data_IF_534543950006
#
_entry.id   IF_534543950006
#
_cell.length_a   1.000
_cell.length_b   1.000
_cell.length_c   1.000
_cell.angle_alpha   90.00
_cell.angle_beta   90.00
_cell.angle_gamma   90.00
#
_symmetry.space_group_name_H-M   'P 1'
#
loop_
_entity.id
_entity.type
_entity.pdbx_description
1 polymer ?
#
# COMPACT_ATOMS: atom_id res chain seq x y z
N UNK A 1 33.26 -46.25 8.25
CA UNK A 1 32.16 -46.09 8.86
C UNK A 1 31.86 -44.42 8.95
N UNK A 2 30.38 -44.43 7.96
CA UNK A 2 29.86 -42.98 7.92
C UNK A 2 29.30 -42.25 8.97
N UNK A 3 29.05 -41.29 9.55
CA UNK A 3 28.19 -40.72 10.56
C UNK A 3 28.42 -39.30 9.75
N UNK A 4 27.42 -38.69 9.84
CA UNK A 4 26.94 -37.40 9.24
C UNK A 4 26.80 -36.49 8.35
N UNK A 5 25.99 -37.64 7.19
CA UNK A 5 24.53 -36.82 6.33
C UNK A 5 23.47 -37.38 6.40
N UNK A 6 22.44 -36.58 7.27
CA UNK A 6 20.66 -36.40 6.76
C UNK A 6 20.63 -35.03 8.23
N UNK A 7 20.42 -33.98 8.26
CA UNK A 7 19.72 -33.54 8.97
C UNK A 7 18.78 -31.95 8.35
N UNK A 8 18.89 -32.16 6.88
CA UNK A 8 18.39 -31.29 6.25
C UNK A 8 17.23 -32.61 5.40
N UNK A 9 16.42 -33.37 5.59
CA UNK A 9 15.06 -33.01 5.07
C UNK A 9 14.19 -32.91 5.36
N UNK A 10 14.04 -31.22 4.88
CA UNK A 10 13.03 -30.55 4.43
C UNK A 10 11.65 -31.59 4.39
N UNK A 11 10.39 -31.35 5.51
CA UNK A 11 9.31 -32.45 5.10
C UNK A 11 8.54 -31.34 4.34
N UNK A 12 9.08 -31.72 2.97
CA UNK A 12 8.31 -31.12 1.49
C UNK A 12 6.76 -31.20 1.74
N UNK A 13 5.85 -30.20 2.44
CA UNK A 13 4.58 -30.25 2.24
C UNK A 13 3.92 -31.32 1.19
N UNK A 14 3.14 -31.97 1.52
CA UNK A 14 2.33 -32.62 0.50
C UNK A 14 1.51 -32.20 -0.12
N UNK A 15 1.19 -30.87 0.08
CA UNK A 15 -0.01 -30.29 -1.02
C UNK A 15 1.21 -29.62 -2.13
N UNK A 16 0.53 -29.34 -3.08
CA UNK A 16 0.15 -28.44 -4.45
C UNK A 16 0.54 -26.87 -3.81
N UNK A 17 1.85 -26.34 -3.72
CA UNK A 17 1.93 -24.97 -2.84
C UNK A 17 1.63 -23.84 -4.35
N UNK A 18 1.23 -22.72 -3.97
CA UNK A 18 0.65 -21.98 -5.35
C UNK A 18 1.36 -20.54 -5.13
N UNK A 19 2.22 -19.82 -5.68
CA UNK A 19 2.84 -18.47 -5.47
C UNK A 19 2.13 -17.61 -5.96
N UNK A 20 1.47 -16.78 -5.12
CA UNK A 20 0.89 -15.50 -5.05
C UNK A 20 1.35 -14.12 -4.63
N UNK A 21 1.73 -13.15 -5.88
CA UNK A 21 1.94 -11.82 -5.17
C UNK A 21 0.48 -10.54 -5.29
N UNK A 22 0.26 -10.37 -4.25
CA UNK A 22 -0.72 -9.59 -3.90
C UNK A 22 -0.04 -7.98 -4.24
N UNK A 23 -0.32 -7.39 -5.68
CA UNK A 23 0.63 -5.81 -6.34
C UNK A 23 -0.40 -4.72 -5.58
N UNK A 24 -0.42 -4.18 -4.75
CA UNK A 24 -0.95 -2.95 -4.21
C UNK A 24 -0.22 -2.02 -4.46
N UNK A 25 -1.75 -1.24 -5.23
CA UNK A 25 -1.58 0.55 -5.58
C UNK A 25 -1.28 1.49 -3.95
N UNK A 26 -0.82 0.84 -3.31
CA UNK A 26 -0.43 1.24 -1.91
C UNK A 26 0.96 1.86 -1.63
N UNK A 27 0.83 3.25 -1.89
CA UNK A 27 2.20 3.58 -1.08
C UNK A 27 2.83 3.62 0.06
N UNK A 28 2.82 2.81 0.45
CA UNK A 28 2.88 2.53 2.44
C UNK A 28 5.20 2.23 2.15
N UNK A 29 5.27 2.81 3.11
CA UNK A 29 6.73 2.81 3.60
C UNK A 29 7.20 1.19 4.05
N UNK A 30 7.74 0.47 4.16
CA UNK A 30 7.86 -1.16 4.04
C UNK A 30 7.63 -1.96 6.05
N UNK A 31 7.55 -0.79 6.31
CA UNK A 31 7.45 -1.53 8.30
C UNK A 31 5.82 -1.09 8.38
N UNK A 32 5.11 0.33 7.24
CA UNK A 32 3.85 0.41 7.31
C UNK A 32 2.91 -1.05 6.80
N UNK A 33 3.87 -1.23 5.65
CA UNK A 33 3.10 -2.63 4.65
C UNK A 33 3.08 -4.17 5.75
N UNK A 34 4.21 -3.83 6.50
CA UNK A 34 4.24 -4.93 7.03
C UNK A 34 3.27 -5.04 8.25
N UNK A 35 3.02 -3.84 8.92
CA UNK A 35 1.68 -3.73 10.17
C UNK A 35 0.23 -4.02 9.98
N UNK A 36 0.14 -3.14 8.48
CA UNK A 36 -1.22 -3.54 7.93
C UNK A 36 -1.46 -4.71 6.91
N UNK A 37 -0.36 -5.44 6.01
CA UNK A 37 -0.99 -6.01 5.39
C UNK A 37 -0.18 -7.40 5.85
N UNK A 38 1.31 -7.75 5.75
CA UNK A 38 2.11 -8.83 5.95
C UNK A 38 1.50 -9.25 7.01
N UNK A 39 1.49 -8.55 8.47
CA UNK A 39 1.06 -9.60 9.70
C UNK A 39 -0.07 -10.03 9.75
N UNK A 40 -0.96 -9.26 9.68
CA UNK A 40 -2.49 -9.56 9.13
C UNK A 40 -2.84 -10.29 8.84
N UNK A 41 -2.62 -10.83 7.42
CA UNK A 41 -2.90 -11.54 6.68
C UNK A 41 -2.18 -12.72 6.99
N UNK A 42 -1.26 -12.78 6.91
CA UNK A 42 -0.08 -14.14 7.62
C UNK A 42 -0.44 -14.87 8.63
N UNK A 43 -1.64 -14.06 9.78
CA UNK A 43 -1.92 -15.01 10.88
C UNK A 43 -3.62 -15.47 10.50
N UNK A 44 -3.80 -14.58 9.55
CA UNK A 44 -5.37 -15.04 9.17
C UNK A 44 -5.44 -16.24 7.96
N UNK A 45 -4.43 -16.87 7.15
CA UNK A 45 -3.89 -17.19 6.49
C UNK A 45 -3.91 -18.57 7.16
N UNK A 46 -2.90 -18.28 7.99
CA UNK A 46 -2.68 -19.58 8.72
C UNK A 46 -3.34 -19.98 9.93
N UNK A 47 -4.05 -19.38 10.33
CA UNK A 47 -5.62 -19.97 10.97
C UNK A 47 -6.44 -20.72 10.65
N UNK A 48 -6.66 -20.66 8.94
CA UNK A 48 -7.93 -21.03 8.14
C UNK A 48 -6.51 -21.94 7.47
N UNK A 49 -5.81 -22.17 7.67
CA UNK A 49 -4.75 -23.05 6.74
C UNK A 49 -4.27 -23.30 5.27
N UNK A 50 -5.07 -22.02 4.76
CA UNK A 50 -5.24 -21.41 3.16
C UNK A 50 -3.13 -21.34 2.60
N UNK A 51 -2.65 -21.00 3.84
CA UNK A 51 -1.26 -20.44 3.13
C UNK A 51 -0.73 -19.43 4.04
N UNK A 52 0.57 -18.87 3.82
CA UNK A 52 1.51 -17.85 4.64
C UNK A 52 1.89 -16.69 3.70
N UNK A 53 2.22 -15.56 4.34
CA UNK A 53 3.18 -14.50 3.66
C UNK A 53 4.34 -14.88 4.27
N UNK A 54 4.71 -14.76 2.46
CA UNK A 54 6.56 -15.36 2.65
C UNK A 54 7.67 -14.08 2.84
N UNK A 55 6.64 -12.87 2.49
CA UNK A 55 7.65 -11.48 2.15
C UNK A 55 6.62 -10.41 1.62
N UNK A 56 7.55 -9.22 1.26
CA UNK A 56 7.09 -7.84 0.24
C UNK A 56 8.09 -7.68 0.12
N UNK A 57 7.51 -6.73 -1.50
CA UNK A 57 8.49 -5.85 -2.06
C UNK A 57 7.82 -4.76 -2.48
N UNK A 58 8.55 -3.82 -2.58
CA UNK A 58 8.62 -1.97 -2.79
C UNK A 58 9.60 -1.69 -4.01
N UNK A 59 8.48 -1.58 -4.99
CA UNK A 59 8.92 -0.95 -6.47
C UNK A 59 8.95 0.20 -6.26
N UNK A 60 10.34 0.87 -6.91
CA UNK A 60 10.39 2.59 -6.63
C UNK A 60 10.67 3.17 -8.05
N UNK A 61 10.04 4.05 -8.22
CA UNK A 61 10.08 4.88 -9.63
C UNK A 61 11.74 5.75 -9.37
N UNK A 62 12.27 6.36 -10.61
CA UNK A 62 13.54 6.67 -10.41
C UNK A 62 14.02 7.73 -9.73
N UNK A 63 12.84 8.31 -9.24
CA UNK A 63 12.76 9.13 -8.19
C UNK A 63 12.37 8.86 -6.75
N UNK A 64 12.86 7.59 -6.77
CA UNK A 64 12.76 7.00 -5.32
C UNK A 64 11.43 7.26 -4.62
N UNK A 65 10.44 7.69 -5.40
CA UNK A 65 9.04 7.42 -4.88
C UNK A 65 8.72 6.27 -5.36
N UNK A 66 7.74 5.71 -4.06
CA UNK A 66 7.03 4.43 -4.24
C UNK A 66 6.12 4.25 -5.83
N UNK A 67 6.28 2.78 -6.48
CA UNK A 67 4.89 2.79 -7.29
C UNK A 67 4.46 2.40 -6.86
N UNK A 68 4.58 1.00 -6.60
CA UNK A 68 3.99 -0.16 -5.56
C UNK A 68 4.16 -0.73 -4.80
N UNK A 69 3.24 -1.38 -3.81
CA UNK A 69 3.98 -2.17 -2.95
C UNK A 69 3.48 -4.01 -3.87
N UNK A 70 4.40 -4.89 -3.34
CA UNK A 70 4.00 -6.23 -3.19
C UNK A 70 3.70 -6.96 -1.63
N UNK A 71 2.92 -7.87 -1.53
CA UNK A 71 3.10 -8.60 -0.55
C UNK A 71 2.59 -10.30 -1.06
N UNK A 72 3.84 -10.91 -0.84
CA UNK A 72 4.00 -12.47 -1.25
C UNK A 72 3.68 -14.15 -0.63
N UNK A 73 2.75 -14.22 -1.08
CA UNK A 73 2.06 -15.57 -0.66
C UNK A 73 2.39 -16.47 -0.95
N UNK A 74 2.32 -17.90 -0.20
CA UNK A 74 2.09 -18.89 -1.10
C UNK A 74 0.75 -19.40 -0.15
N UNK A 75 -0.06 -20.16 -1.55
CA UNK A 75 -1.45 -20.79 -0.88
C UNK A 75 -1.00 -22.39 -0.84
N UNK A 76 -1.96 -22.97 -0.38
CA UNK A 76 -1.97 -24.31 -0.17
C UNK A 76 -3.49 -24.70 -1.08
N UNK A 77 -4.32 -24.16 -1.44
CA UNK A 77 -5.33 -24.16 -2.46
C UNK A 77 -6.13 -22.99 -2.87
N UNK A 78 -5.79 -22.69 -4.42
CA UNK A 78 -6.28 -21.11 -5.19
C UNK A 78 -7.82 -20.97 -4.95
N UNK A 79 -8.92 -22.40 -5.25
CA UNK A 79 -10.25 -21.97 -4.63
C UNK A 79 -10.47 -21.48 -4.00
N UNK A 80 -10.24 -21.70 -2.90
CA UNK A 80 -10.47 -21.31 -1.50
C UNK A 80 -9.56 -19.75 -1.18
N UNK A 81 -8.32 -20.28 -1.80
CA UNK A 81 -7.16 -19.00 -0.78
C UNK A 81 -7.58 -17.63 -1.75
N UNK A 82 -7.75 -17.93 -3.34
CA UNK A 82 -7.60 -16.23 -3.64
C UNK A 82 -9.14 -15.62 -3.45
N UNK A 83 -10.64 -16.29 -3.20
CA UNK A 83 -11.37 -15.10 -2.69
C UNK A 83 -10.77 -14.90 -1.25
N UNK A 84 -10.34 -15.99 -0.62
CA UNK A 84 -9.99 -15.59 1.08
C UNK A 84 -9.23 -14.63 1.23
N UNK A 85 -8.20 -14.29 -0.21
CA UNK A 85 -6.76 -12.99 -0.08
C UNK A 85 -7.62 -11.70 -0.35
N UNK A 86 -8.47 -11.94 -1.47
CA UNK A 86 -9.41 -10.73 -1.87
C UNK A 86 -10.15 -9.90 -0.68
N UNK A 87 -10.97 -10.56 -0.39
CA UNK A 87 -11.67 -10.13 0.71
C UNK A 87 -10.80 -9.70 2.01
N UNK A 88 -9.97 -10.56 2.28
CA UNK A 88 -8.95 -10.00 3.84
C UNK A 88 -8.34 -8.88 3.41
N UNK A 89 -7.44 -8.80 1.98
CA UNK A 89 -6.81 -7.20 1.40
C UNK A 89 -7.23 -6.38 1.63
N UNK A 90 -8.78 -6.10 0.98
CA UNK A 90 -9.56 -5.40 0.64
C UNK A 90 -10.85 -4.69 2.42
N UNK A 91 -10.50 -5.67 3.58
CA UNK A 91 -10.68 -5.47 5.00
C UNK A 91 -9.81 -4.93 5.67
N UNK A 92 -8.78 -4.81 4.96
CA UNK A 92 -7.25 -4.01 5.92
C UNK A 92 -6.67 -2.79 4.43
N UNK A 93 -8.07 -2.51 3.83
CA UNK A 93 -8.01 -1.23 2.85
C UNK A 93 -7.17 -1.35 1.68
N UNK A 94 -7.00 -2.47 1.05
CA UNK A 94 -6.55 -2.35 -0.51
C UNK A 94 -7.26 -1.67 -0.87
N UNK A 95 -6.64 -1.07 -2.00
CA UNK A 95 -7.07 0.22 -2.91
C UNK A 95 -7.43 -0.14 -4.13
N UNK A 96 -8.29 0.15 -4.92
CA UNK A 96 -8.38 -0.30 -6.45
C UNK A 96 -7.45 -0.49 -7.36
N UNK A 97 -7.38 -0.67 -8.22
CA UNK A 97 -6.23 -1.41 -9.36
C UNK A 97 -5.06 -1.74 -8.57
N UNK A 98 -5.66 -2.62 -7.48
CA UNK A 98 -4.63 -3.64 -7.30
C UNK A 98 -4.72 -4.74 -7.50
N UNK A 99 -3.75 -5.78 -7.71
CA UNK A 99 -3.29 -7.07 -8.44
C UNK A 99 -2.84 -7.87 -8.26
N UNK A 100 -4.21 -8.81 -8.09
CA UNK A 100 -3.23 -10.50 -7.58
C UNK A 100 -2.72 -11.45 -9.04
N UNK A 101 -1.49 -11.51 -8.32
CA UNK A 101 -0.96 -11.92 -9.94
C UNK A 101 -0.78 -13.08 -8.91
N UNK A 102 -0.95 -14.52 -10.16
CA UNK A 102 -1.04 -16.01 -9.32
C UNK A 102 -0.09 -16.69 -10.94
N UNK A 103 0.70 -16.53 -10.34
CA UNK A 103 2.27 -17.67 -10.87
C UNK A 103 2.05 -19.06 -10.94
N UNK A 104 1.27 -19.58 -11.77
CA UNK A 104 1.00 -20.71 -12.29
C UNK A 104 1.75 -20.82 -13.64
N UNK A 105 2.79 -22.02 -13.77
CA UNK A 105 3.38 -22.08 -14.66
C UNK A 105 2.51 -22.63 -15.69
N UNK A 106 1.47 -22.94 -15.88
CA UNK A 106 0.57 -23.08 -16.81
C UNK A 106 -0.40 -22.61 -17.45
N UNK A 107 -0.73 -21.87 -16.66
CA UNK A 107 -2.16 -20.95 -16.78
C UNK A 107 -1.65 -19.27 -15.51
N UNK A 108 -0.75 -18.47 -15.76
CA UNK A 108 -0.71 -17.61 -15.29
C UNK A 108 -2.33 -16.83 -15.32
N UNK A 109 -2.33 -16.04 -14.23
CA UNK A 109 -3.84 -15.44 -13.94
C UNK A 109 -3.37 -13.75 -13.62
N UNK A 110 -4.05 -13.09 -14.15
CA UNK A 110 -3.82 -11.54 -13.18
C UNK A 110 -5.79 -11.63 -12.33
N UNK A 111 -5.99 -11.10 -11.47
CA UNK A 111 -7.67 -10.37 -10.72
C UNK A 111 -7.17 -9.29 -10.07
N UNK A 112 -8.21 -8.58 -10.94
CA UNK A 112 -7.68 -7.02 -10.04
C UNK A 112 -9.00 -7.25 -9.14
N UNK A 113 -8.65 -6.31 -8.23
CA UNK A 113 -9.39 -6.22 -6.44
C UNK A 113 -9.02 -4.58 -5.77
N UNK A 114 -9.66 -4.61 -4.80
CA UNK A 114 -9.61 -3.25 -3.69
C UNK A 114 -10.97 -2.27 -4.12
N UNK A 115 -10.99 -1.73 -2.93
CA UNK A 115 -12.05 -0.79 -2.63
C UNK A 115 -12.37 0.46 -2.44
N UNK A 116 -10.55 0.66 -1.96
CA UNK A 116 -10.39 2.33 -1.43
C UNK A 116 -9.89 3.11 -2.83
N UNK A 117 -10.36 4.49 -2.44
CA UNK A 117 -9.80 4.91 -3.21
C UNK A 117 -8.15 6.39 -2.99
N UNK A 118 -7.75 6.53 -3.61
CA UNK A 118 -6.34 6.91 -3.11
C UNK A 118 -5.92 8.54 -3.41
N UNK A 119 -5.78 9.87 -2.67
CA UNK A 119 -5.45 11.13 -3.00
C UNK A 119 -4.00 11.23 -2.34
N UNK A 120 -2.95 12.04 -3.72
CA UNK A 120 -1.92 12.49 -2.95
C UNK A 120 -1.82 13.78 -3.14
N UNK A 121 -1.12 14.46 -2.17
CA UNK A 121 -0.61 15.97 -2.57
C UNK A 121 0.75 16.04 -2.27
N UNK A 122 1.35 16.99 -3.39
CA UNK A 122 2.53 16.68 -3.89
C UNK A 122 2.92 18.39 -3.39
N UNK A 123 3.33 18.93 -2.50
CA UNK A 123 3.81 19.90 -1.83
C UNK A 123 5.05 19.93 -2.84
N UNK A 124 5.29 21.98 -2.79
CA UNK A 124 6.79 22.64 -3.43
C UNK A 124 8.07 22.59 -2.33
N UNK A 125 8.93 21.75 -2.20
CA UNK A 125 9.82 22.05 -1.65
C UNK A 125 11.23 23.02 -1.62
N UNK A 126 10.86 23.49 -2.52
CA UNK A 126 12.04 24.26 -3.22
C UNK A 126 11.84 26.08 -3.63
N UNK A 127 10.84 26.36 -4.25
CA UNK A 127 10.09 27.33 -5.26
C UNK A 127 9.52 28.32 -4.27
N UNK A 128 9.24 27.97 -3.16
CA UNK A 128 8.34 28.80 -1.79
C UNK A 128 9.29 29.90 -1.55
N UNK A 129 8.48 31.02 -0.95
CA UNK A 129 9.64 32.04 -0.47
C UNK A 129 10.31 32.03 0.79
N UNK A 130 11.50 31.61 1.47
CA UNK A 130 11.79 31.02 2.35
C UNK A 130 11.24 31.07 3.68
N UNK A 131 10.58 32.34 3.46
CA UNK A 131 9.58 32.19 5.08
C UNK A 131 8.76 31.47 4.95
N UNK A 132 8.01 31.01 4.18
CA UNK A 132 7.06 30.11 4.34
C UNK A 132 7.36 28.65 5.16
N UNK A 133 8.64 28.17 4.23
CA UNK A 133 8.92 27.05 5.22
C UNK A 133 9.95 27.27 6.86
N UNK A 134 10.20 28.66 7.22
CA UNK A 134 10.37 29.08 8.05
C UNK A 134 9.30 28.80 8.78
N UNK A 135 8.32 29.31 8.36
CA UNK A 135 7.12 29.98 9.87
C UNK A 135 6.01 28.88 9.41
N UNK A 136 5.80 27.90 8.76
CA UNK A 136 4.94 27.23 8.65
C UNK A 136 5.17 25.73 8.95
N UNK A 137 4.72 24.86 9.60
CA UNK A 137 4.58 23.49 10.06
C UNK A 137 3.80 22.35 9.55
N UNK A 138 4.34 21.43 8.55
CA UNK A 138 4.01 20.50 7.74
C UNK A 138 2.97 19.54 8.68
N UNK A 139 3.58 19.27 9.87
CA UNK A 139 2.59 18.86 10.88
C UNK A 139 1.14 18.96 11.34
N UNK A 140 1.15 20.73 11.36
CA UNK A 140 -0.19 21.26 11.74
C UNK A 140 -1.28 21.70 10.29
N UNK A 141 -0.38 21.23 8.91
CA UNK A 141 -0.97 21.10 7.59
C UNK A 141 -1.81 19.62 7.79
N UNK A 142 -0.75 18.18 8.22
CA UNK A 142 -1.15 17.40 8.41
C UNK A 142 -2.53 17.03 8.88
N UNK A 143 -2.66 17.50 10.04
CA UNK A 143 -3.41 17.56 11.26
C UNK A 143 -4.88 18.00 10.73
N UNK A 144 -4.76 19.32 9.94
CA UNK A 144 -5.96 19.70 9.46
C UNK A 144 -6.44 19.00 8.39
N UNK A 145 -5.84 18.33 7.60
CA UNK A 145 -6.25 17.44 6.08
C UNK A 145 -6.73 16.26 6.87
N UNK A 146 -6.21 15.76 7.72
CA UNK A 146 -7.05 14.72 8.73
C UNK A 146 -7.89 14.92 8.77
N UNK A 147 -8.52 15.94 9.61
CA UNK A 147 -9.32 16.79 10.82
C UNK A 147 -10.53 16.62 9.69
N UNK A 148 -10.04 17.42 8.55
CA UNK A 148 -11.06 17.59 7.17
C UNK A 148 -12.16 16.23 6.28
N UNK A 149 -11.20 15.19 6.85
CA UNK A 149 -11.71 13.94 6.47
C UNK A 149 -12.30 13.27 7.21
N UNK A 150 -12.53 13.15 8.84
CA UNK A 150 -12.35 12.20 9.64
C UNK A 150 -13.58 11.51 9.11
N UNK A 151 -13.65 10.01 9.28
CA UNK A 151 -15.04 9.40 8.49
C UNK A 151 -14.54 9.01 7.46
N UNK A 152 -14.17 9.90 6.42
CA UNK A 152 -14.04 9.92 4.80
C UNK A 152 -12.45 8.93 4.31
N UNK A 153 -11.73 9.08 5.16
CA UNK A 153 -10.36 8.51 5.06
C UNK A 153 -9.32 9.07 6.05
N UNK A 154 -7.81 8.60 5.34
CA UNK A 154 -6.76 9.19 6.67
C UNK A 154 -5.89 9.17 5.71
N UNK A 155 -4.91 10.02 6.09
CA UNK A 155 -3.16 10.21 5.52
C UNK A 155 -2.68 8.39 6.00
N UNK A 156 -2.14 7.72 4.95
CA UNK A 156 -1.68 6.45 5.61
C UNK A 156 0.18 6.37 5.50
N UNK A 157 0.49 7.67 4.21
CA UNK A 157 1.81 7.71 4.16
C UNK A 157 2.61 8.94 3.20
N UNK A 158 3.46 8.99 2.83
CA UNK A 158 4.26 9.89 2.57
C UNK A 158 5.83 9.94 2.20
N UNK A 159 5.74 10.71 0.87
CA UNK A 159 7.39 10.42 0.34
C UNK A 159 8.09 12.23 0.56
N UNK A 160 9.47 11.51 0.23
CA UNK A 160 9.78 13.14 0.06
C UNK A 160 10.98 13.01 -0.31
N UNK A 161 10.78 13.65 -2.30
CA UNK A 161 12.28 13.67 -3.02
C UNK A 161 12.69 15.12 -3.05
N UNK A 162 14.04 15.12 -3.82
CA UNK A 162 14.16 16.33 -4.18
C UNK A 162 13.70 18.00 -3.82
N UNK A 163 12.57 17.99 -4.61
CA UNK A 163 12.00 19.23 -5.29
C UNK A 163 10.31 19.17 -4.41
N UNK A 164 9.73 17.95 -4.15
CA UNK A 164 8.68 17.90 -3.19
C UNK A 164 8.37 16.90 -2.44
N UNK A 165 7.30 17.09 -1.53
CA UNK A 165 6.88 16.11 -0.45
C UNK A 165 5.51 15.65 -0.73
N UNK A 166 5.47 14.60 -0.74
CA UNK A 166 3.95 14.08 -1.42
C UNK A 166 3.33 13.84 0.08
N UNK A 167 2.40 13.46 0.18
CA UNK A 167 1.23 13.16 1.67
C UNK A 167 -0.09 12.54 1.05
N UNK A 168 -0.19 11.16 1.27
CA UNK A 168 -0.97 10.06 0.52
C UNK A 168 -1.86 9.48 1.76
N UNK A 169 -3.30 9.89 0.83
CA UNK A 169 -4.02 9.97 1.45
C UNK A 169 -5.21 8.26 1.05
N UNK A 170 -6.19 7.92 1.63
CA UNK A 170 -6.87 6.79 1.44
C UNK A 170 -8.09 6.87 1.96
N UNK A 171 -9.50 6.38 1.70
CA UNK A 171 -10.74 6.35 1.84
C UNK A 171 -11.71 5.79 1.24
N UNK A 172 -13.00 6.04 1.03
CA UNK A 172 -13.93 5.75 0.21
C UNK A 172 -14.04 5.92 -1.13
N UNK A 173 -13.49 7.47 -0.95
CA UNK A 173 -13.77 8.39 -2.36
C UNK A 173 -13.16 9.61 -2.67
N UNK A 174 -12.34 9.62 -3.59
CA UNK A 174 -11.00 10.41 -3.64
C UNK A 174 -11.35 11.80 -3.94
N UNK A 175 -12.63 11.71 -4.76
CA UNK A 175 -13.14 12.76 -4.67
C UNK A 175 -13.63 13.72 -3.79
N UNK A 176 -14.40 12.96 -2.78
CA UNK A 176 -14.82 13.18 -1.73
C UNK A 176 -13.54 14.34 -0.92
N UNK A 177 -12.65 13.37 -0.43
CA UNK A 177 -11.28 13.89 -0.22
C UNK A 177 -10.69 15.20 -0.38
N UNK A 178 -10.89 14.76 -1.87
CA UNK A 178 -10.09 16.35 -2.53
C UNK A 178 -11.02 17.62 -2.04
N UNK A 179 -12.07 16.76 -2.62
CA UNK A 179 -13.52 18.30 -2.06
C UNK A 179 -13.09 19.16 -0.76
N UNK A 180 -13.34 18.28 -0.18
CA UNK A 180 -13.04 18.94 1.59
C UNK A 180 -11.49 18.99 1.92
N UNK A 181 -10.23 18.89 1.07
CA UNK A 181 -9.03 19.52 1.02
C UNK A 181 -9.08 20.78 0.53
N UNK A 182 -9.70 21.49 -0.20
CA UNK A 182 -9.85 22.94 -1.26
C UNK A 182 -9.91 23.67 -0.31
N UNK A 183 -10.98 24.13 0.76
CA UNK A 183 -10.74 25.26 1.52
C UNK A 183 -8.92 25.29 2.43
N UNK A 184 -8.71 23.92 2.55
CA UNK A 184 -7.54 24.57 3.34
C UNK A 184 -6.44 24.81 2.02
N UNK A 185 -6.22 23.73 1.11
CA UNK A 185 -5.53 23.91 -0.26
C UNK A 185 -5.51 25.76 -0.64
N UNK A 186 -6.35 26.23 -0.99
CA UNK A 186 -6.52 27.51 -1.25
C UNK A 186 -6.08 28.78 -0.56
N UNK A 187 -5.73 28.70 0.99
CA UNK A 187 -5.56 29.37 1.62
C UNK A 187 -3.86 28.84 2.94
N UNK A 188 -3.92 27.65 2.82
CA UNK A 188 -2.40 27.26 3.47
C UNK A 188 -1.53 27.74 2.70
N UNK A 189 -0.33 28.12 3.17
CA UNK A 189 1.09 28.90 2.43
C UNK A 189 1.70 27.39 2.00
N UNK A 190 2.16 26.74 2.83
CA UNK A 190 2.87 25.00 1.99
C UNK A 190 1.83 24.65 0.71
N UNK A 191 0.60 24.66 0.77
CA UNK A 191 0.18 24.15 -0.61
C UNK A 191 0.02 25.01 -1.60
N UNK A 192 0.41 26.21 -1.46
CA UNK A 192 0.76 27.02 -2.75
C UNK A 192 1.14 26.66 -4.07
N UNK A 193 0.84 25.82 -5.16
CA UNK A 193 1.14 25.76 -6.12
C UNK A 193 1.04 24.30 -6.24
N UNK A 194 0.56 23.50 -5.09
CA UNK A 194 0.72 22.08 -5.07
C UNK A 194 0.00 21.31 -5.87
N UNK A 195 0.18 19.98 -6.18
CA UNK A 195 -0.36 18.94 -7.26
C UNK A 195 -1.61 17.56 -6.68
N UNK A 196 -2.33 17.83 -6.86
CA UNK A 196 -3.34 16.68 -6.47
C UNK A 196 -3.58 15.53 -7.64
N UNK A 197 -3.04 14.56 -7.13
CA UNK A 197 -3.08 13.41 -7.98
C UNK A 197 -3.82 12.23 -7.22
N UNK A 198 -5.10 12.02 -8.07
CA UNK A 198 -5.51 10.63 -7.83
C UNK A 198 -4.89 9.57 -8.29
N UNK A 199 -4.25 8.45 -7.32
CA UNK A 199 -3.28 7.63 -7.21
C UNK A 199 -3.44 6.07 -7.10
N UNK A 200 -5.70 5.91 -6.40
CA UNK A 200 -6.10 4.46 -7.20
C UNK A 200 -7.24 5.55 -6.99
N UNK A 201 -7.65 5.41 -8.67
CA UNK A 201 -9.09 6.50 -9.26
C UNK A 201 -9.89 4.73 -8.96
N UNK A 202 -11.04 5.42 -9.80
CA UNK A 202 -12.53 4.70 -9.38
C UNK A 202 -12.40 3.59 -10.23
#
# INVERSE_FOLDING_TARGET
MGIFSNIFKSNKSKYKTYFVTAQLNHLLMPLDRGDIYEDPLDEALKTVKLGEVDGGGTMQKKTGEIDFIDVEITLYNLEEGIPFLIKKLEELGAPKSSILHIQDESNPKQIEFGKKEGLAIYLDGVNLPKEVYENSDINDLIEKLNNCIINMGTMQSYWQGETETALYFYGENAEMIKNNFMPIIENYPLCKGCRIVTIAPK
#
